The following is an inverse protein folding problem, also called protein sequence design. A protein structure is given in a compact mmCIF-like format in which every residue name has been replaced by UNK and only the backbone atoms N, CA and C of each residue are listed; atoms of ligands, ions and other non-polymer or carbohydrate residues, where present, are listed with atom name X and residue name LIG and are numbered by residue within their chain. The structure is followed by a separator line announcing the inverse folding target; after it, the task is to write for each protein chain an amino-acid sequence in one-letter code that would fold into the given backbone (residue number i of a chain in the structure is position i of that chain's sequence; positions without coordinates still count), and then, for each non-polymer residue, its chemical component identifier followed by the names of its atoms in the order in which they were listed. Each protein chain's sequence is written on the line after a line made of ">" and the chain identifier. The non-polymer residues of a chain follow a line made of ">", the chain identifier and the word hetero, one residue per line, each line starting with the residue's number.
data_IF_627246727663
#
_entry.id   IF_627246727663
#
_cell.length_a   1.000
_cell.length_b   1.000
_cell.length_c   1.000
_cell.angle_alpha   90.00
_cell.angle_beta   90.00
_cell.angle_gamma   90.00
#
_symmetry.space_group_name_H-M   'P 1'
#
loop_
_entity.id
_entity.type
_entity.pdbx_description
1 polymer ?
#
# COMPACT_ATOMS: atom_id res chain seq x y z
N UNK A 1 -18.02 -11.98 -9.79
CA UNK A 1 -16.66 -11.86 -9.48
C UNK A 1 -15.80 -11.13 -10.25
N UNK A 2 -14.64 -10.65 -9.19
CA UNK A 2 -14.22 -9.61 -9.45
C UNK A 2 -13.12 -10.58 -10.43
N UNK A 3 -12.36 -9.75 -11.25
CA UNK A 3 -11.28 -10.07 -11.67
C UNK A 3 -9.89 -9.49 -11.52
N UNK A 4 -9.27 -9.48 -10.62
CA UNK A 4 -8.19 -8.92 -10.60
C UNK A 4 -6.74 -8.85 -11.71
N UNK A 5 -7.15 -7.59 -12.03
CA UNK A 5 -6.01 -7.62 -13.39
C UNK A 5 -4.59 -6.91 -12.43
N UNK A 6 -3.71 -7.35 -12.98
CA UNK A 6 -2.88 -7.33 -11.96
C UNK A 6 -2.01 -6.69 -12.70
N UNK A 7 -1.34 -6.47 -13.12
CA UNK A 7 0.06 -5.70 -13.54
C UNK A 7 0.07 -5.00 -14.22
N UNK A 8 -0.03 -3.80 -14.53
CA UNK A 8 0.14 -2.79 -15.55
C UNK A 8 1.42 -2.29 -14.87
N UNK A 9 2.70 -2.00 -15.23
CA UNK A 9 3.73 -2.04 -14.23
C UNK A 9 4.82 -2.08 -14.65
N UNK A 10 6.38 -0.70 -14.34
CA UNK A 10 7.49 -1.12 -14.98
C UNK A 10 8.22 -2.01 -14.09
N UNK A 11 9.53 -1.83 -14.27
CA UNK A 11 10.31 -2.94 -13.28
C UNK A 11 10.13 -2.29 -11.79
N UNK A 12 10.65 -1.12 -11.50
CA UNK A 12 10.01 -1.05 -10.06
C UNK A 12 8.87 0.02 -9.47
N UNK A 13 7.96 -0.05 -10.00
CA UNK A 13 6.91 0.21 -9.67
C UNK A 13 5.29 -0.47 -9.82
N UNK A 14 5.34 -1.47 -9.34
CA UNK A 14 3.88 -2.43 -9.88
C UNK A 14 2.54 -1.63 -9.63
N UNK A 15 1.59 -1.66 -10.54
CA UNK A 15 0.35 -1.34 -10.06
C UNK A 15 -0.61 -2.30 -10.74
N UNK A 16 -1.56 -2.89 -9.50
CA UNK A 16 -2.49 -3.40 -9.13
C UNK A 16 -4.16 -3.04 -9.24
N UNK A 17 -4.73 -3.67 -10.04
CA UNK A 17 -6.08 -2.78 -10.60
C UNK A 17 -7.23 -3.94 -10.16
N UNK A 18 -8.11 -4.12 -9.69
CA UNK A 18 -8.80 -4.52 -9.86
C UNK A 18 -10.40 -4.01 -10.46
N UNK A 19 -10.63 -4.87 -11.15
CA UNK A 19 -11.90 -4.41 -12.52
C UNK A 19 -13.01 -5.43 -12.32
N UNK A 20 -14.34 -4.80 -12.86
CA UNK A 20 -15.26 -5.46 -12.82
C UNK A 20 -15.50 -6.32 -13.90
N UNK A 21 -16.74 -7.27 -14.35
CA UNK A 21 -16.32 -7.68 -15.60
C UNK A 21 -17.11 -6.94 -16.85
N UNK A 22 -17.17 -5.79 -16.21
CA UNK A 22 -17.28 -4.51 -17.89
C UNK A 22 -15.93 -4.00 -17.71
N UNK A 23 -14.81 -4.13 -17.24
CA UNK A 23 -13.79 -3.66 -17.27
C UNK A 23 -13.98 -2.19 -16.54
N UNK A 24 -14.74 -1.54 -15.36
CA UNK A 24 -15.00 -0.53 -14.61
C UNK A 24 -14.06 -1.31 -13.12
N UNK A 25 -12.75 0.09 -12.88
CA UNK A 25 -12.06 0.48 -12.24
C UNK A 25 -12.68 -0.01 -11.05
N UNK A 26 -12.38 -0.85 -10.06
CA UNK A 26 -12.68 -0.85 -8.78
C UNK A 26 -12.00 -0.35 -7.83
N UNK A 27 -10.65 -0.31 -8.35
CA UNK A 27 -9.83 -0.38 -6.95
C UNK A 27 -8.62 -0.24 -7.68
N UNK A 28 -7.71 0.38 -6.74
CA UNK A 28 -6.15 0.59 -7.56
C UNK A 28 -5.15 0.10 -6.08
N UNK A 29 -4.23 -0.27 -6.49
CA UNK A 29 -2.85 -0.49 -6.10
C UNK A 29 -1.23 0.05 -6.58
N UNK A 30 -1.00 1.02 -6.15
CA UNK A 30 0.43 1.48 -6.22
C UNK A 30 1.24 1.20 -5.28
N UNK A 31 2.51 0.73 -6.19
CA UNK A 31 3.70 0.16 -5.29
C UNK A 31 4.65 0.73 -5.53
N UNK A 32 5.79 -0.07 -5.25
CA UNK A 32 7.16 0.60 -5.25
C UNK A 32 8.19 -0.30 -4.41
N UNK A 33 8.81 -1.23 -5.03
CA UNK A 33 10.18 -1.71 -4.55
C UNK A 33 10.84 -0.51 -4.08
N UNK A 34 11.68 -1.38 -3.19
CA UNK A 34 12.62 -0.50 -1.98
C UNK A 34 13.54 -1.81 -1.82
N UNK A 35 14.98 -1.45 -1.77
CA UNK A 35 16.05 -2.48 -1.52
C UNK A 35 16.83 -1.37 -0.71
N UNK A 36 17.37 -2.00 0.51
CA UNK A 36 18.04 -1.52 0.97
C UNK A 36 20.00 -2.00 1.11
N UNK A 37 20.45 -1.53 0.90
CA UNK A 37 21.78 -2.45 0.64
C UNK A 37 22.39 -2.15 2.12
N UNK A 38 23.06 -2.94 3.07
CA UNK A 38 23.47 -2.62 4.13
C UNK A 38 25.11 -3.51 4.12
N UNK A 39 25.76 -2.51 4.12
CA UNK A 39 27.28 -2.64 3.89
C UNK A 39 27.85 -3.50 5.28
N UNK A 40 27.07 -3.84 6.16
CA UNK A 40 27.27 -4.66 7.39
C UNK A 40 26.93 -5.54 7.13
N UNK A 41 25.67 -5.94 6.39
CA UNK A 41 25.22 -7.15 6.74
C UNK A 41 25.10 -8.09 5.08
N UNK A 42 24.94 -8.93 5.35
CA UNK A 42 25.10 -9.71 4.08
C UNK A 42 24.21 -9.95 3.02
N UNK A 43 22.94 -9.95 3.73
CA UNK A 43 21.73 -9.82 2.75
C UNK A 43 20.94 -8.46 2.60
N UNK A 44 20.77 -8.47 1.45
CA UNK A 44 19.99 -7.25 0.77
C UNK A 44 18.64 -7.17 1.76
N UNK A 45 17.82 -6.34 2.58
CA UNK A 45 16.16 -6.74 2.52
C UNK A 45 15.26 -5.51 1.06
N UNK A 46 14.75 -6.50 0.68
CA UNK A 46 14.18 -6.52 -0.28
C UNK A 46 12.91 -5.44 0.17
N UNK A 47 11.89 -4.44 -0.09
CA UNK A 47 10.63 -4.36 0.36
C UNK A 47 9.38 -4.14 -0.57
N UNK A 48 8.02 -4.47 -0.70
CA UNK A 48 7.47 -3.70 -1.61
C UNK A 48 6.70 -3.01 -0.52
N UNK A 49 6.61 -1.38 -1.04
CA UNK A 49 6.20 -0.33 -0.24
C UNK A 49 4.74 0.04 -1.10
N UNK A 50 3.39 -0.14 -0.04
CA UNK A 50 2.53 0.23 -0.76
C UNK A 50 2.08 1.66 -0.66
N UNK A 51 2.20 2.21 -1.61
CA UNK A 51 2.15 3.77 -1.86
C UNK A 51 0.73 4.68 -2.09
N UNK A 52 -0.22 3.68 -2.46
CA UNK A 52 -1.00 4.44 -2.61
C UNK A 52 -2.36 2.84 -2.98
N UNK A 53 -3.48 2.71 -1.73
CA UNK A 53 -4.45 1.91 -2.54
C UNK A 53 -5.73 2.40 -2.17
N UNK A 54 -6.65 2.09 -3.01
CA UNK A 54 -7.68 3.43 -3.59
C UNK A 54 -8.95 2.16 -4.04
N UNK A 55 -9.88 2.15 -3.02
CA UNK A 55 -11.17 1.47 -3.53
C UNK A 55 -12.34 2.70 -3.53
N UNK A 56 -12.72 2.35 -5.32
CA UNK A 56 -13.96 3.44 -5.36
C UNK A 56 -15.21 3.05 -4.59
N UNK A 57 -15.73 3.94 -3.85
CA UNK A 57 -16.52 4.18 -2.70
C UNK A 57 -17.83 3.48 -3.08
N UNK A 58 -18.48 3.66 -4.09
CA UNK A 58 -19.59 2.39 -3.85
C UNK A 58 -19.16 1.03 -3.99
N UNK A 59 -17.81 0.77 -3.80
CA UNK A 59 -17.64 -0.60 -3.51
C UNK A 59 -17.09 -1.20 -2.48
N UNK A 60 -17.08 0.37 -1.63
CA UNK A 60 -16.13 -0.37 -0.20
C UNK A 60 -17.20 -0.92 0.47
N UNK A 61 -16.53 -1.97 1.22
CA UNK A 61 -17.14 -3.18 1.99
C UNK A 61 -18.01 -4.09 1.09
N UNK A 62 -16.93 -4.41 -0.28
CA UNK A 62 -16.78 -5.42 -0.67
C UNK A 62 -15.78 -6.53 -1.22
N UNK A 63 -14.85 -6.39 -0.02
CA UNK A 63 -13.66 -6.73 -0.19
C UNK A 63 -12.84 -6.39 -0.98
N UNK A 64 -12.39 -5.48 -1.84
CA UNK A 64 -11.96 -5.58 -3.00
C UNK A 64 -11.19 -4.72 -2.26
N UNK A 65 -10.56 -3.97 -1.19
CA UNK A 65 -9.49 -3.55 -1.02
C UNK A 65 -8.71 -4.92 -0.24
N UNK A 66 -9.36 -5.62 0.68
CA UNK A 66 -8.52 -6.97 0.69
C UNK A 66 -8.29 -7.57 0.08
N UNK A 67 -8.85 -8.38 -1.08
CA UNK A 67 -8.23 -8.50 -2.55
C UNK A 67 -7.21 -7.81 -3.02
N UNK A 68 -7.49 -6.91 -3.15
CA UNK A 68 -5.60 -6.24 -3.74
C UNK A 68 -4.64 -6.41 -2.90
N UNK A 69 -4.98 -6.36 -0.88
CA UNK A 69 -3.80 -6.28 -0.72
C UNK A 69 -2.87 -8.32 -0.75
N UNK A 70 -4.09 -8.74 -0.96
CA UNK A 70 -3.81 -9.75 -0.82
C UNK A 70 -3.18 -10.30 -2.41
N UNK A 71 -3.28 -9.73 -3.50
CA UNK A 71 -2.82 -9.83 -4.46
C UNK A 71 -1.38 -8.85 -4.67
N UNK A 72 -1.13 -7.86 -3.34
CA UNK A 72 -0.03 -7.50 -3.63
C UNK A 72 0.92 -8.23 -2.50
N UNK A 73 0.49 -8.98 -1.33
CA UNK A 73 1.10 -9.67 -1.23
C UNK A 73 1.73 -11.24 -1.80
N UNK A 74 0.82 -11.64 -2.53
CA UNK A 74 1.49 -12.53 -3.50
C UNK A 74 2.40 -11.91 -4.61
N UNK A 75 2.56 -11.03 -4.73
CA UNK A 75 3.03 -10.84 -5.38
C UNK A 75 4.75 -10.41 -4.82
N UNK A 76 4.70 -9.71 -4.06
CA UNK A 76 5.85 -9.35 -3.09
C UNK A 76 6.77 -10.85 -2.87
N UNK A 77 6.22 -11.61 -2.15
CA UNK A 77 6.01 -13.32 -1.62
C UNK A 77 6.65 -13.66 -3.03
N UNK A 78 6.34 -13.75 -4.30
CA UNK A 78 7.03 -14.03 -5.61
C UNK A 78 8.41 -13.20 -6.00
N UNK A 79 8.28 -12.11 -5.95
CA UNK A 79 9.76 -11.41 -5.98
C UNK A 79 10.79 -11.20 -5.02
N UNK A 80 10.25 -11.97 -4.06
CA UNK A 80 11.52 -12.48 -2.89
C UNK A 80 11.03 -11.35 -1.75
N UNK A 81 10.27 -10.78 -1.69
CA UNK A 81 10.55 -9.53 -0.42
C UNK A 81 10.47 -9.70 0.67
N UNK A 82 11.04 -8.96 1.66
CA UNK A 82 11.36 -9.41 2.72
C UNK A 82 9.55 -8.99 3.62
N UNK A 83 9.23 -8.03 3.35
CA UNK A 83 8.16 -7.16 3.77
C UNK A 83 7.46 -6.71 2.93
N UNK A 84 5.70 -5.93 3.06
CA UNK A 84 5.45 -5.45 2.69
C UNK A 84 5.18 -4.34 3.44
N UNK A 85 5.36 -3.01 3.36
CA UNK A 85 5.04 -1.87 3.92
C UNK A 85 4.20 -0.98 3.61
N UNK A 86 3.60 0.13 4.27
CA UNK A 86 2.80 1.13 3.86
C UNK A 86 2.61 2.46 5.49
N UNK A 87 2.38 3.33 4.55
CA UNK A 87 2.23 4.64 5.91
C UNK A 87 0.47 5.17 6.15
N UNK A 88 0.06 4.83 6.76
CA UNK A 88 -1.22 5.53 7.63
C UNK A 88 -0.91 6.88 8.29
N UNK A 89 -2.01 8.00 8.13
CA UNK A 89 -2.10 9.28 9.17
C UNK A 89 -2.42 8.87 10.43
N UNK A 90 -1.69 9.26 11.27
CA UNK A 90 -1.77 8.54 12.52
C UNK A 90 -3.80 9.21 12.56
N UNK A 91 -4.44 9.80 12.72
CA UNK A 91 -5.68 10.17 12.43
C UNK A 91 -6.51 9.89 12.00
N UNK A 92 -6.12 9.01 10.89
CA UNK A 92 -6.86 8.23 9.98
C UNK A 92 -6.95 6.46 10.76
N UNK A 93 -7.71 6.82 11.44
CA UNK A 93 -8.53 5.22 12.22
C UNK A 93 -8.65 3.97 11.45
N UNK A 94 -9.64 4.46 10.79
CA UNK A 94 -10.34 3.22 9.87
C UNK A 94 -9.53 2.88 9.17
N UNK A 95 -8.00 3.63 8.57
CA UNK A 95 -7.11 2.91 7.53
C UNK A 95 -6.33 2.03 8.44
N UNK A 96 -6.18 2.51 9.78
CA UNK A 96 -5.08 1.65 11.08
C UNK A 96 -5.95 0.60 10.87
N UNK A 97 -7.53 0.27 11.65
CA UNK A 97 -7.62 -0.73 12.04
C UNK A 97 -7.76 -1.78 10.39
N UNK A 98 -8.06 -1.35 9.43
CA UNK A 98 -8.28 -2.17 8.22
C UNK A 98 -7.19 -3.13 8.14
N UNK A 99 -6.13 -2.36 8.05
CA UNK A 99 -5.16 -3.11 8.03
C UNK A 99 -4.22 -3.56 9.36
N UNK A 100 -4.58 -3.37 10.44
CA UNK A 100 -4.39 -4.26 11.25
C UNK A 100 -5.21 -5.61 11.39
N UNK A 101 -5.96 -5.39 11.05
CA UNK A 101 -7.32 -6.40 10.56
C UNK A 101 -6.62 -7.52 9.83
N UNK A 102 -5.64 -6.80 8.78
CA UNK A 102 -5.18 -8.07 7.51
C UNK A 102 -3.64 -8.65 8.32
N UNK A 103 -3.20 -7.83 9.63
CA UNK A 103 -2.16 -8.93 9.97
C UNK A 103 -0.97 -7.39 9.79
N UNK A 104 -0.82 -6.29 9.60
CA UNK A 104 0.17 -5.41 9.71
C UNK A 104 0.51 -4.98 10.94
N UNK A 105 1.37 -4.39 11.31
CA UNK A 105 1.71 -4.09 12.58
C UNK A 105 2.50 -2.80 12.86
N UNK A 106 2.35 -1.78 13.72
CA UNK A 106 3.26 -0.58 13.55
C UNK A 106 4.89 -1.20 13.13
N UNK A 107 5.54 -0.73 12.59
CA UNK A 107 6.69 -0.83 12.06
C UNK A 107 7.84 0.24 12.91
N UNK A 108 7.47 1.75 12.27
CA UNK A 108 8.40 2.81 12.81
C UNK A 108 6.91 4.05 13.37
N UNK A 109 7.40 4.68 13.99
CA UNK A 109 6.72 5.81 14.28
C UNK A 109 7.16 7.49 13.47
N UNK A 110 6.94 8.04 12.86
CA UNK A 110 7.27 9.46 11.83
C UNK A 110 6.70 10.09 13.21
N UNK A 111 7.30 11.37 13.70
CA UNK A 111 7.15 12.26 14.12
C UNK A 111 7.83 13.76 13.62
N UNK A 112 6.69 14.91 14.19
CA UNK A 112 7.25 16.22 13.37
C UNK A 112 6.49 16.98 14.43
N UNK A 113 7.70 18.10 13.98
CA UNK A 113 7.01 19.76 14.77
C UNK A 113 6.94 21.03 13.94
N UNK A 114 5.55 21.35 13.80
CA UNK A 114 5.49 22.58 13.03
C UNK A 114 5.51 23.38 13.61
N UNK A 115 6.54 24.08 12.53
CA UNK A 115 7.21 25.29 12.96
C UNK A 115 6.69 26.68 12.49
N UNK A 116 5.34 26.75 11.43
CA UNK A 116 4.96 27.80 10.98
C UNK A 116 3.22 27.94 11.86
N UNK A 117 3.30 28.91 12.77
CA UNK A 117 2.06 29.24 13.11
C UNK A 117 0.86 29.69 12.53
N UNK A 118 1.21 30.12 10.76
CA UNK A 118 0.34 30.45 10.24
C UNK A 118 -0.75 29.63 10.04
N UNK A 119 -1.85 29.72 9.99
CA UNK A 119 -3.45 29.18 9.75
C UNK A 119 -3.51 28.18 8.26
N UNK A 120 -2.24 28.25 7.62
CA UNK A 120 -1.77 27.42 6.17
C UNK A 120 -1.24 25.90 6.35
N UNK A 121 -2.28 25.00 6.45
CA UNK A 121 -1.85 23.45 6.86
C UNK A 121 -1.83 23.30 4.91
N UNK A 122 -1.14 22.20 5.37
CA UNK A 122 -0.84 21.56 3.74
C UNK A 122 -1.71 20.44 3.94
N UNK A 123 -2.23 20.08 2.75
CA UNK A 123 -3.41 18.84 2.91
C UNK A 123 -2.04 17.66 2.58
N UNK A 124 -2.65 16.32 3.41
CA UNK A 124 -1.98 15.52 3.19
C UNK A 124 -2.39 14.16 3.18
N UNK A 125 -2.02 13.23 2.22
CA UNK A 125 -2.96 12.18 1.55
C UNK A 125 -2.69 11.00 2.03
#
# INVERSE_FOLDING_TARGET
>A
DEELKKLIHNDSRPIFVAADQEDCVQGYAFCIFQQYVDHNIMTDIKTLYIDDLCVEETQRGKHIGRELYQEVLAFARANGCYNVTLNVWSCNDAARKFYENLGLRPQKIGMEKILQASGKAYKHH
#
